data_IF_588443348047
#
_entry.id   IF_588443348047
#
_cell.length_a   1.000
_cell.length_b   1.000
_cell.length_c   1.000
_cell.angle_alpha   90.00
_cell.angle_beta   90.00
_cell.angle_gamma   90.00
#
_symmetry.space_group_name_H-M   'P 1'
#
loop_
_entity.id
_entity.type
_entity.pdbx_description
1 polymer ?
2 polymer ?
3 polymer ?
4 non-polymer ?
#
loop_
_entity_poly.entity_id
_entity_poly.type
_entity_poly.pdbx_seq_one_letter_code
_entity_poly.pdbx_strand_id
2 'polydeoxyribonucleotide' '(DG)(DG)(DA)(DA)(DT)(5CM)(DG)(DG)(DC)(TED)(DC)' ?
3 'polydeoxyribonucleotide' '(DG)(DA)(DG)(DC)(5CM)(DG)(DA)(DT)(TED)(DC)(DC)' ?
#
# COMPACT_ATOMS: atom_id res chain seq x y z
N UNK A 3 4.47 -3.62 19.41
CA UNK A 3 3.60 -2.41 19.35
C UNK A 3 3.73 -1.76 17.96
N UNK A 4 4.93 -1.55 17.51
CA UNK A 4 5.13 -0.93 16.17
C UNK A 4 5.50 -2.00 15.15
N UNK A 5 4.67 -2.23 14.18
CA UNK A 5 4.97 -3.27 13.15
C UNK A 5 3.86 -3.30 12.11
N UNK A 6 3.83 -4.32 11.30
CA UNK A 6 2.76 -4.41 10.25
C UNK A 6 3.01 -3.34 9.20
N UNK A 7 3.47 -2.18 9.59
CA UNK A 7 3.72 -1.10 8.60
C UNK A 7 5.15 -1.24 8.05
N UNK A 8 5.36 -0.82 6.84
CA UNK A 8 6.73 -0.94 6.24
C UNK A 8 7.02 0.31 5.40
N UNK A 9 8.26 0.66 5.24
CA UNK A 9 8.60 1.85 4.43
C UNK A 9 8.54 1.48 2.94
N UNK A 10 8.41 2.45 2.09
CA UNK A 10 8.35 2.16 0.62
C UNK A 10 9.76 2.26 0.03
N UNK A 11 10.21 1.21 -0.58
CA UNK A 11 11.59 1.13 -1.16
C UNK A 11 11.71 1.93 -2.46
N UNK A 12 10.65 2.02 -3.22
CA UNK A 12 10.72 2.74 -4.52
C UNK A 12 10.02 4.10 -4.39
N UNK A 13 8.91 4.14 -3.71
CA UNK A 13 8.18 5.42 -3.57
C UNK A 13 8.94 6.34 -2.61
N UNK A 14 8.76 7.62 -2.75
CA UNK A 14 9.45 8.64 -1.90
C UNK A 14 9.60 8.18 -0.45
N UNK A 15 10.75 8.37 0.12
CA UNK A 15 11.04 7.99 1.54
C UNK A 15 9.96 8.51 2.50
N UNK A 16 9.46 7.66 3.36
CA UNK A 16 8.43 8.11 4.34
C UNK A 16 7.11 7.39 4.04
N UNK A 17 6.84 7.10 2.80
CA UNK A 17 5.59 6.38 2.46
C UNK A 17 5.50 5.08 3.27
N UNK A 18 4.38 4.80 3.86
CA UNK A 18 4.24 3.55 4.65
C UNK A 18 3.10 2.71 4.09
N UNK A 19 3.22 1.41 4.16
CA UNK A 19 2.15 0.53 3.62
C UNK A 19 1.90 -0.64 4.58
N UNK A 20 0.68 -1.07 4.72
CA UNK A 20 0.39 -2.20 5.65
C UNK A 20 -0.38 -3.28 4.90
N UNK A 21 -0.32 -4.50 5.36
CA UNK A 21 -1.07 -5.59 4.68
C UNK A 21 -1.92 -6.35 5.70
N UNK A 22 -3.22 -6.26 5.59
CA UNK A 22 -4.11 -6.95 6.57
C UNK A 22 -4.77 -8.15 5.90
N UNK A 23 -4.73 -9.29 6.53
CA UNK A 23 -5.37 -10.49 5.93
C UNK A 23 -6.72 -10.75 6.59
N UNK A 24 -7.75 -10.91 5.82
CA UNK A 24 -9.09 -11.16 6.42
C UNK A 24 -9.03 -12.39 7.34
N UNK A 25 -9.07 -12.17 8.63
CA UNK A 25 -8.99 -13.32 9.58
C UNK A 25 -10.41 -13.79 9.92
N UNK A 26 -11.40 -13.03 9.56
CA UNK A 26 -12.80 -13.42 9.88
C UNK A 26 -13.45 -14.08 8.66
N UNK A 27 -14.05 -15.22 8.84
CA UNK A 27 -14.73 -15.89 7.69
C UNK A 27 -13.90 -17.10 7.24
N UNK A 28 -14.54 -18.16 6.85
CA UNK A 28 -13.79 -19.36 6.40
C UNK A 28 -13.06 -19.04 5.08
N UNK A 29 -13.62 -18.18 4.28
CA UNK A 29 -12.96 -17.83 2.99
C UNK A 29 -11.61 -17.17 3.27
N UNK A 30 -11.02 -17.46 4.40
CA UNK A 30 -9.72 -16.82 4.74
C UNK A 30 -8.80 -16.85 3.52
N UNK A 31 -7.97 -15.85 3.36
CA UNK A 31 -7.05 -15.82 2.18
C UNK A 31 -7.19 -14.47 1.48
N UNK A 32 -8.30 -13.81 1.66
CA UNK A 32 -8.47 -12.47 1.02
C UNK A 32 -7.72 -11.41 1.83
N UNK A 33 -6.89 -10.63 1.18
CA UNK A 33 -6.09 -9.62 1.94
C UNK A 33 -6.19 -8.27 1.23
N UNK A 34 -6.01 -7.20 1.96
CA UNK A 34 -6.06 -5.85 1.32
C UNK A 34 -4.82 -5.06 1.69
N UNK A 35 -4.37 -4.20 0.82
CA UNK A 35 -3.14 -3.40 1.12
C UNK A 35 -3.51 -1.93 1.30
N UNK A 36 -3.04 -1.31 2.35
CA UNK A 36 -3.37 0.11 2.59
C UNK A 36 -2.09 0.95 2.50
N UNK A 37 -2.21 2.18 2.06
CA UNK A 37 -1.00 3.04 1.96
C UNK A 37 -1.25 4.35 2.70
N UNK A 38 -0.26 4.85 3.40
CA UNK A 38 -0.44 6.11 4.16
C UNK A 38 0.49 7.19 3.59
N UNK A 39 -0.01 8.37 3.35
CA UNK A 39 0.85 9.45 2.81
C UNK A 39 1.55 10.17 3.98
N UNK A 40 2.56 10.92 3.68
CA UNK A 40 3.30 11.73 4.70
C UNK A 40 2.37 12.74 5.40
N UNK A 41 1.33 13.15 4.75
CA UNK A 41 0.39 14.12 5.40
C UNK A 41 -0.42 13.40 6.48
N UNK A 42 -0.64 12.11 6.32
CA UNK A 42 -1.39 11.35 7.35
C UNK A 42 -2.71 10.85 6.75
N UNK A 43 -2.95 11.14 5.49
CA UNK A 43 -4.22 10.68 4.86
C UNK A 43 -4.15 9.17 4.62
N UNK A 44 -5.23 8.47 4.84
CA UNK A 44 -5.22 6.99 4.65
C UNK A 44 -5.76 6.65 3.26
N UNK A 45 -5.17 5.70 2.60
CA UNK A 45 -5.66 5.30 1.26
C UNK A 45 -5.86 3.78 1.21
N UNK A 46 -6.54 3.29 0.22
CA UNK A 46 -6.78 1.82 0.12
C UNK A 46 -6.72 1.39 -1.34
N UNK A 47 -5.82 0.50 -1.68
CA UNK A 47 -5.77 -0.01 -3.07
C UNK A 47 -4.77 0.83 -3.89
N UNK A 48 -4.21 0.26 -4.91
CA UNK A 48 -3.20 1.02 -5.72
C UNK A 48 -3.87 2.23 -6.37
N UNK A 49 -5.05 2.04 -6.91
CA UNK A 49 -5.82 3.13 -7.55
C UNK A 49 -5.94 4.37 -6.67
N UNK A 50 -5.98 4.18 -5.37
CA UNK A 50 -6.08 5.35 -4.45
C UNK A 50 -4.70 6.01 -4.31
N UNK A 51 -3.69 5.22 -4.08
CA UNK A 51 -2.32 5.78 -3.97
C UNK A 51 -1.89 6.38 -5.32
N UNK A 52 -2.17 5.69 -6.39
CA UNK A 52 -1.77 6.20 -7.73
C UNK A 52 -2.39 7.57 -7.95
N UNK A 53 -3.64 7.73 -7.64
CA UNK A 53 -4.31 9.05 -7.83
C UNK A 53 -3.61 10.10 -6.96
N UNK A 54 -3.16 9.72 -5.79
CA UNK A 54 -2.46 10.70 -4.90
C UNK A 54 -1.16 11.15 -5.57
N UNK A 55 -0.39 10.22 -6.07
CA UNK A 55 0.89 10.60 -6.74
C UNK A 55 0.60 11.38 -8.01
N UNK A 56 -0.52 11.14 -8.63
CA UNK A 56 -0.86 11.88 -9.88
C UNK A 56 0.08 11.46 -11.00
N UNK A 57 0.62 12.40 -11.73
CA UNK A 57 1.55 12.04 -12.83
C UNK A 57 2.98 12.39 -12.44
N UNK A 58 3.32 12.21 -11.19
CA UNK A 58 4.70 12.54 -10.74
C UNK A 58 5.55 11.26 -10.73
N UNK A 59 4.92 10.13 -10.66
CA UNK A 59 5.68 8.85 -10.65
C UNK A 59 4.86 7.75 -11.34
N UNK A 60 5.53 6.78 -11.90
CA UNK A 60 4.78 5.69 -12.59
C UNK A 60 4.82 4.43 -11.73
N UNK A 61 3.68 3.92 -11.35
CA UNK A 61 3.65 2.69 -10.50
C UNK A 61 3.37 1.48 -11.39
N UNK A 62 3.56 1.61 -12.67
CA UNK A 62 3.30 0.46 -13.59
C UNK A 62 4.19 -0.72 -13.18
N UNK A 63 5.43 -0.47 -12.89
CA UNK A 63 6.34 -1.57 -12.47
C UNK A 63 6.27 -1.74 -10.95
N UNK A 64 5.35 -1.05 -10.31
CA UNK A 64 5.24 -1.17 -8.83
C UNK A 64 4.05 -2.06 -8.48
N UNK A 65 4.31 -3.19 -7.87
CA UNK A 65 3.20 -4.11 -7.51
C UNK A 65 2.74 -3.83 -6.07
N UNK A 66 1.64 -3.16 -5.91
CA UNK A 66 1.16 -2.83 -4.54
C UNK A 66 0.81 -4.13 -3.80
N UNK A 67 0.15 -5.04 -4.46
CA UNK A 67 -0.20 -6.32 -3.80
C UNK A 67 0.94 -6.75 -2.87
N UNK A 68 2.15 -6.72 -3.36
CA UNK A 68 3.30 -7.14 -2.51
C UNK A 68 4.09 -5.90 -2.09
N UNK A 69 4.01 -4.84 -2.86
CA UNK A 69 4.76 -3.60 -2.50
C UNK A 69 6.20 -3.71 -2.98
N UNK A 70 6.40 -4.24 -4.17
CA UNK A 70 7.79 -4.37 -4.70
C UNK A 70 7.89 -3.65 -6.05
N UNK A 71 9.08 -3.41 -6.51
CA UNK A 71 9.24 -2.71 -7.81
C UNK A 71 9.88 -3.65 -8.83
N UNK A 72 9.40 -3.64 -10.04
CA UNK A 72 9.96 -4.55 -11.08
C UNK A 72 10.73 -3.72 -12.11
#
# INVERSE_FOLDING_TARGET
GSDKQGRTDCPALPPGWKKEEVIRKSGLSAGKSDVYYFSPSGKKFRSKPQLARYLGNAVDLSCFDFRTGKMM
#
